data_IF_120309417119
#
_entry.id   IF_120309417119
#
_cell.length_a   1.000
_cell.length_b   1.000
_cell.length_c   1.000
_cell.angle_alpha   90.00
_cell.angle_beta   90.00
_cell.angle_gamma   90.00
#
_symmetry.space_group_name_H-M   'P 1'
#
loop_
_entity.id
_entity.type
_entity.pdbx_description
1 polymer ?
#
# COMPACT_ATOMS: atom_id res chain seq x y z
N UNK A 1 24.15 -28.99 -13.14
CA UNK A 1 23.85 -27.75 -13.92
C UNK A 1 23.88 -26.76 -12.57
N UNK A 2 23.76 -25.03 -12.70
CA UNK A 2 23.94 -24.33 -11.70
C UNK A 2 22.35 -24.04 -12.02
N UNK A 3 21.84 -23.83 -10.37
CA UNK A 3 20.47 -23.34 -10.35
C UNK A 3 20.48 -22.13 -11.09
N UNK A 4 19.47 -22.03 -11.88
CA UNK A 4 19.07 -20.87 -12.03
C UNK A 4 17.63 -19.69 -11.29
N UNK A 5 18.78 -19.32 -10.15
CA UNK A 5 18.33 -17.97 -9.24
C UNK A 5 18.18 -17.19 -9.73
N UNK A 6 16.86 -16.46 -10.07
CA UNK A 6 17.15 -14.69 -9.53
C UNK A 6 17.69 -14.46 -9.07
N UNK A 7 18.37 -13.42 -9.34
CA UNK A 7 18.66 -12.02 -8.15
C UNK A 7 17.98 -12.11 -6.96
N UNK A 8 16.64 -11.82 -7.26
CA UNK A 8 15.58 -11.64 -5.96
C UNK A 8 15.13 -12.26 -5.81
N UNK A 9 15.37 -14.09 -5.63
CA UNK A 9 14.44 -15.23 -5.42
C UNK A 9 14.37 -15.15 -3.98
N UNK A 10 15.25 -14.61 -2.64
CA UNK A 10 14.99 -14.44 -1.49
C UNK A 10 13.50 -13.54 -1.11
N UNK A 11 13.67 -12.41 -1.90
CA UNK A 11 12.28 -11.51 -1.75
C UNK A 11 10.38 -12.15 -2.18
N UNK A 12 10.90 -13.30 -3.24
CA UNK A 12 9.99 -13.94 -3.15
C UNK A 12 9.28 -15.07 -2.53
N UNK A 13 10.65 -15.02 -1.47
CA UNK A 13 10.20 -16.08 -0.40
C UNK A 13 9.46 -16.29 0.48
N UNK A 14 8.79 -14.98 0.70
CA UNK A 14 7.79 -14.79 1.65
C UNK A 14 6.67 -15.57 1.19
N UNK A 15 6.37 -15.89 0.35
CA UNK A 15 5.38 -17.26 -0.86
C UNK A 15 5.50 -18.43 -0.20
N UNK A 16 6.63 -18.99 0.60
CA UNK A 16 6.97 -20.18 1.28
C UNK A 16 7.27 -20.36 2.35
N UNK A 17 6.80 -19.29 3.18
CA UNK A 17 6.68 -19.15 4.69
C UNK A 17 5.66 -20.01 5.48
N UNK A 18 6.09 -20.72 6.83
CA UNK A 18 5.37 -21.58 7.31
C UNK A 18 5.26 -20.71 8.69
N UNK A 19 4.29 -20.58 9.22
CA UNK A 19 3.12 -21.07 8.71
C UNK A 19 2.57 -19.82 7.15
N UNK A 20 1.77 -19.92 6.48
CA UNK A 20 1.32 -19.08 5.32
C UNK A 20 0.97 -17.48 6.24
N UNK A 21 1.51 -16.49 5.75
CA UNK A 21 0.85 -15.19 5.76
C UNK A 21 -0.36 -15.30 5.21
N UNK A 22 -1.54 -14.59 5.60
CA UNK A 22 -2.39 -14.42 4.92
C UNK A 22 -2.54 -13.38 3.74
N UNK A 23 -1.71 -12.39 3.85
CA UNK A 23 -1.23 -10.98 3.07
C UNK A 23 0.10 -10.75 3.12
N UNK A 24 0.61 -10.32 2.06
CA UNK A 24 1.91 -9.82 1.93
C UNK A 24 1.90 -8.59 1.04
N UNK A 25 3.03 -7.66 1.56
CA UNK A 25 2.57 -6.15 1.12
C UNK A 25 3.82 -6.09 -0.39
N UNK A 26 3.07 -6.03 -1.07
CA UNK A 26 4.19 -5.25 -2.86
C UNK A 26 4.05 -3.90 -2.75
N UNK A 27 5.68 -3.70 -2.36
CA UNK A 27 5.71 -2.23 -3.50
C UNK A 27 5.19 -2.39 -4.72
N UNK A 28 5.07 -1.10 -5.26
CA UNK A 28 4.28 -0.87 -7.41
C UNK A 28 5.69 0.36 -7.48
N UNK A 29 6.19 -0.18 -8.72
CA UNK A 29 7.39 0.18 -9.30
C UNK A 29 8.55 0.61 -8.32
N UNK A 30 9.61 0.21 -9.35
CA UNK A 30 11.01 0.97 -8.67
C UNK A 30 10.89 2.27 -8.96
N UNK A 31 11.11 2.53 -7.17
CA UNK A 31 11.20 3.81 -6.74
C UNK A 31 11.94 4.58 -5.77
N UNK A 32 12.26 5.59 -5.50
CA UNK A 32 12.87 6.39 -4.73
C UNK A 32 12.38 6.27 -3.06
N UNK A 33 12.64 6.01 -1.81
CA UNK A 33 12.41 5.71 -0.84
C UNK A 33 12.75 6.53 0.37
N UNK A 34 13.11 8.25 0.01
CA UNK A 34 13.67 9.34 0.85
C UNK A 34 12.49 9.60 1.52
N UNK A 35 12.37 8.94 2.89
CA UNK A 35 11.65 9.37 4.40
C UNK A 35 12.40 10.54 4.93
N UNK A 36 13.78 10.99 4.59
CA UNK A 36 14.33 11.83 5.13
C UNK A 36 13.84 13.32 5.01
N UNK A 37 13.04 13.41 3.65
CA UNK A 37 12.68 14.51 3.17
C UNK A 37 11.74 15.06 4.04
N UNK A 38 10.67 14.38 4.46
CA UNK A 38 9.92 14.48 5.62
C UNK A 38 10.30 14.79 7.04
N UNK A 39 11.28 13.65 7.72
CA UNK A 39 11.35 13.14 8.58
C UNK A 39 12.55 14.68 9.17
N UNK A 40 12.09 15.41 9.68
CA UNK A 40 12.75 16.65 10.53
C UNK A 40 13.85 16.57 11.58
N UNK A 41 15.05 17.13 11.65
CA UNK A 41 15.55 17.06 12.89
C UNK A 41 14.80 16.68 13.77
N UNK A 42 14.09 17.54 14.26
CA UNK A 42 13.38 17.47 15.47
C UNK A 42 12.86 15.91 15.98
N UNK A 43 12.61 15.39 14.31
CA UNK A 43 11.76 14.37 14.60
C UNK A 43 12.93 13.21 15.03
N UNK A 44 14.30 13.21 14.10
CA UNK A 44 15.15 12.73 14.57
C UNK A 44 15.91 12.61 15.50
N UNK A 45 16.25 13.53 16.27
CA UNK A 45 16.84 13.89 17.55
C UNK A 45 16.95 12.78 18.52
N UNK A 46 17.81 12.41 19.11
CA UNK A 46 17.95 11.63 20.07
C UNK A 46 17.55 9.91 19.36
N UNK A 47 17.42 9.44 18.14
CA UNK A 47 17.02 8.23 17.45
C UNK A 47 18.23 8.08 16.40
N UNK A 48 18.40 6.70 16.14
CA UNK A 48 19.17 5.99 14.52
C UNK A 48 19.16 7.23 13.53
N UNK A 49 17.92 7.65 13.48
CA UNK A 49 17.80 8.25 12.18
C UNK A 49 18.32 10.04 12.34
N UNK A 50 18.85 10.22 13.74
CA UNK A 50 19.76 11.71 13.86
C UNK A 50 21.28 11.01 13.29
N UNK A 51 21.22 9.71 13.60
CA UNK A 51 22.69 9.58 12.86
C UNK A 51 23.48 9.69 11.50
N UNK A 52 24.21 10.67 11.51
CA UNK A 52 25.03 10.87 10.23
C UNK A 52 24.93 9.66 9.12
N UNK A 53 25.07 8.84 9.47
CA UNK A 53 25.27 7.58 8.55
C UNK A 53 24.10 7.00 7.79
N UNK A 54 22.87 6.84 9.18
CA UNK A 54 21.73 6.35 9.06
C UNK A 54 20.85 7.56 8.01
N UNK A 55 21.04 8.56 8.50
CA UNK A 55 20.34 9.61 7.76
C UNK A 55 20.64 9.83 6.26
N UNK A 56 22.05 9.64 5.97
CA UNK A 56 22.71 9.51 4.41
C UNK A 56 22.24 8.29 3.76
N UNK A 57 21.68 7.57 4.30
CA UNK A 57 21.60 5.93 3.94
C UNK A 57 20.23 5.41 3.32
N UNK A 58 19.68 6.16 4.65
CA UNK A 58 18.02 6.30 4.56
C UNK A 58 17.49 7.79 2.78
N UNK A 59 18.56 8.70 2.98
CA UNK A 59 18.49 9.64 1.87
C UNK A 59 18.31 9.27 0.67
N UNK A 60 19.19 8.46 0.32
CA UNK A 60 19.94 7.76 -0.88
C UNK A 60 18.96 6.40 -1.05
N UNK A 61 17.79 6.02 -0.12
CA UNK A 61 17.25 4.82 -0.07
C UNK A 61 16.38 4.94 -1.61
N UNK A 62 16.56 3.33 -2.23
CA UNK A 62 15.72 3.10 -3.19
C UNK A 62 15.17 1.85 -3.07
N UNK A 63 14.04 1.50 -3.89
CA UNK A 63 13.48 0.17 -3.63
C UNK A 63 13.51 -0.61 -5.20
N UNK A 64 13.57 -1.51 -5.20
CA UNK A 64 13.35 -2.10 -6.86
C UNK A 64 11.87 -3.21 -6.78
N UNK A 65 11.01 -2.55 -7.62
CA UNK A 65 9.40 -3.60 -7.58
C UNK A 65 9.22 -3.04 -8.94
N UNK A 66 10.19 -3.33 -9.98
CA UNK A 66 10.25 -3.31 -11.17
C UNK A 66 9.16 -4.48 -12.27
N UNK A 67 8.46 -4.80 -12.82
CA UNK A 67 7.39 -5.26 -13.39
C UNK A 67 7.42 -6.63 -13.59
N UNK A 68 8.64 -6.91 -14.02
CA UNK A 68 9.67 -8.60 -13.88
C UNK A 68 8.98 -9.13 -12.82
N UNK A 69 9.79 -8.06 -11.23
CA UNK A 69 9.50 -8.54 -9.95
C UNK A 69 8.07 -8.72 -9.51
N UNK A 70 7.09 -7.25 -9.54
CA UNK A 70 6.10 -7.81 -9.10
C UNK A 70 4.94 -8.84 -9.91
N UNK A 71 5.74 -9.04 -11.28
CA UNK A 71 4.55 -10.22 -12.18
C UNK A 71 4.97 -11.98 -11.04
N UNK A 72 6.16 -11.57 -11.19
CA UNK A 72 6.54 -13.04 -10.54
C UNK A 72 6.25 -13.27 -9.15
N UNK A 73 6.31 -12.24 -8.38
CA UNK A 73 6.13 -12.17 -6.93
C UNK A 73 4.44 -12.34 -6.70
N UNK A 74 3.44 -11.49 -7.20
CA UNK A 74 2.23 -12.07 -7.23
C UNK A 74 1.75 -13.54 -7.95
N UNK A 75 2.60 -13.58 -8.54
CA UNK A 75 1.86 -15.24 -9.33
C UNK A 75 2.67 -16.01 -8.08
N UNK A 76 3.24 -16.31 -7.54
CA UNK A 76 3.89 -17.02 -6.14
C UNK A 76 2.93 -16.86 -5.11
N UNK A 77 2.75 -15.89 -4.87
CA UNK A 77 1.17 -15.03 -3.63
C UNK A 77 0.60 -15.94 -4.21
N UNK A 78 0.29 -15.45 -5.23
CA UNK A 78 -1.88 -16.18 -5.69
C UNK A 78 -1.49 -17.78 -5.42
N UNK A 79 -0.54 -18.25 -6.42
CA UNK A 79 -0.14 -19.74 -6.15
C UNK A 79 -0.06 -20.22 -4.89
N UNK A 80 0.06 -19.68 -3.64
CA UNK A 80 0.27 -19.84 -2.38
C UNK A 80 -1.03 -19.82 -1.49
N UNK A 81 -2.16 -19.38 -2.37
CA UNK A 81 -3.11 -18.39 -1.73
C UNK A 81 -3.27 -17.52 -0.91
N UNK A 82 -1.62 -16.40 -1.28
CA UNK A 82 -1.60 -15.30 -0.02
C UNK A 82 -2.06 -14.44 -1.08
N UNK A 83 -2.98 -13.18 -0.27
CA UNK A 83 -3.44 -12.33 -1.29
C UNK A 83 -2.70 -10.92 -0.81
N UNK A 84 -2.40 -10.00 -2.23
CA UNK A 84 -1.27 -9.19 -2.56
C UNK A 84 -1.86 -7.89 -1.96
N UNK A 85 -1.20 -7.68 -0.89
CA UNK A 85 -1.48 -5.74 -0.49
C UNK A 85 -0.85 -4.30 -1.06
N UNK A 86 -1.41 -4.00 -2.41
CA UNK A 86 -0.66 -2.86 -2.63
C UNK A 86 -0.23 -1.60 -1.80
N UNK A 87 1.53 -1.43 -1.75
CA UNK A 87 1.67 -0.21 -1.21
C UNK A 87 1.90 0.39 -2.04
N UNK A 88 0.75 1.78 -2.88
CA UNK A 88 0.83 2.63 -3.82
C UNK A 88 1.50 3.99 -3.23
N UNK A 89 2.37 4.33 -4.10
CA UNK A 89 3.19 5.51 -3.30
C UNK A 89 2.69 7.14 -4.37
N UNK A 90 1.77 6.73 -5.20
CA UNK A 90 1.22 7.71 -6.28
C UNK A 90 0.23 7.43 -7.23
N UNK A 91 -0.24 7.95 -7.60
CA UNK A 91 -1.76 7.57 -8.28
C UNK A 91 -1.15 7.29 -9.76
N UNK A 92 0.17 7.46 -9.95
CA UNK A 92 0.81 6.37 -11.58
C UNK A 92 1.11 4.73 -11.04
N UNK A 93 1.50 4.57 -10.33
CA UNK A 93 1.47 3.42 -9.59
C UNK A 93 -0.33 2.21 -9.41
N UNK A 94 -1.02 3.02 -9.20
CA UNK A 94 -2.62 2.71 -9.57
C UNK A 94 -2.87 2.24 -11.05
N UNK A 95 -2.35 3.01 -11.95
CA UNK A 95 -2.37 2.74 -13.15
C UNK A 95 -1.27 1.41 -13.47
N UNK A 96 -0.15 1.14 -12.90
CA UNK A 96 0.73 0.07 -13.42
C UNK A 96 -0.79 -1.34 -12.66
N UNK A 97 -1.23 -1.06 -11.36
CA UNK A 97 -2.04 -2.17 -10.91
C UNK A 97 -3.18 -2.56 -11.76
N UNK A 98 -3.53 -1.40 -11.62
CA UNK A 98 -4.92 -1.17 -13.18
C UNK A 98 -4.97 -2.35 -14.12
N UNK A 99 -3.51 -1.99 -14.94
CA UNK A 99 -2.38 -3.02 -16.15
C UNK A 99 -2.20 -4.04 -16.11
N UNK A 100 -1.43 -4.41 -14.70
CA UNK A 100 -1.98 -5.82 -14.00
C UNK A 100 -2.79 -7.28 -14.25
N UNK A 101 -4.14 -5.82 -13.43
CA UNK A 101 -5.12 -6.66 -13.03
C UNK A 101 -5.74 -7.28 -14.26
N UNK A 102 -6.04 -5.99 -15.07
CA UNK A 102 -6.51 -6.01 -16.73
C UNK A 102 -5.73 -7.14 -17.59
N UNK A 103 -4.42 -7.24 -17.28
CA UNK A 103 -4.06 -8.29 -17.80
C UNK A 103 -3.86 -9.80 -17.41
N UNK A 104 -4.90 -10.25 -16.47
CA UNK A 104 -4.65 -11.25 -15.55
C UNK A 104 -3.42 -12.03 -14.70
N UNK A 105 -2.82 -10.94 -14.55
CA UNK A 105 -1.83 -11.08 -13.13
C UNK A 105 -1.89 -10.82 -11.98
N UNK A 106 -3.42 -10.55 -11.43
CA UNK A 106 -3.67 -10.12 -10.00
C UNK A 106 -4.99 -10.62 -10.39
N UNK A 107 -6.25 -11.77 -9.63
CA UNK A 107 -7.34 -11.97 -9.72
C UNK A 107 -7.84 -11.87 -8.79
N UNK A 108 -7.64 -11.37 -7.31
CA UNK A 108 -8.63 -11.18 -6.25
C UNK A 108 -9.12 -9.56 -5.85
N UNK A 109 -9.42 -9.58 -4.70
CA UNK A 109 -9.91 -8.06 -3.82
C UNK A 109 -8.66 -7.65 -4.24
N UNK A 110 -8.99 -5.82 -4.40
CA UNK A 110 -8.06 -5.18 -4.41
C UNK A 110 -7.64 -4.42 -3.12
N UNK A 111 -6.62 -4.49 -2.38
CA UNK A 111 -6.03 -4.03 -0.67
C UNK A 111 -5.18 -3.28 -1.26
N UNK A 112 -5.33 -2.49 -0.91
CA UNK A 112 -4.32 -0.98 -0.86
C UNK A 112 -3.89 -0.19 -0.08
N UNK A 113 -2.68 0.70 0.06
CA UNK A 113 -2.26 1.48 1.30
C UNK A 113 -2.45 3.07 -0.11
N UNK A 114 -2.06 3.87 0.70
CA UNK A 114 -1.83 5.03 0.01
C UNK A 114 -0.53 5.79 0.60
N UNK A 115 0.66 5.78 0.47
CA UNK A 115 1.52 6.10 1.25
C UNK A 115 2.18 7.61 0.99
N UNK A 116 1.77 8.39 2.22
CA UNK A 116 2.20 9.46 1.90
C UNK A 116 3.90 10.09 2.42
N UNK A 117 4.91 9.20 2.03
CA UNK A 117 6.25 9.59 3.09
C UNK A 117 7.02 10.54 1.82
N UNK A 118 6.52 11.11 1.12
CA UNK A 118 7.69 11.89 0.29
C UNK A 118 8.78 11.23 -0.68
N UNK A 119 9.51 11.55 -0.38
CA UNK A 119 10.99 10.74 -1.48
C UNK A 119 10.92 9.92 -2.29
N UNK A 120 9.99 10.13 -3.04
CA UNK A 120 9.88 9.36 -4.24
C UNK A 120 7.88 8.89 -4.39
N UNK A 121 7.68 9.32 -3.38
CA UNK A 121 5.90 9.17 -2.97
C UNK A 121 5.74 10.49 -3.43
N UNK A 122 4.20 10.30 -3.03
CA UNK A 122 3.35 11.86 -2.56
C UNK A 122 3.52 12.29 -1.60
N UNK A 123 3.73 13.81 -1.29
CA UNK A 123 3.60 14.33 0.09
C UNK A 123 2.31 14.28 0.89
N UNK A 124 2.35 14.42 2.13
CA UNK A 124 1.79 14.47 2.61
C UNK A 124 -0.02 15.69 2.49
N UNK A 125 -0.15 15.84 1.00
CA UNK A 125 -1.00 16.81 0.61
C UNK A 125 -2.44 16.58 0.61
N UNK A 126 -3.42 17.07 1.22
CA UNK A 126 -4.84 16.87 1.18
C UNK A 126 -5.11 16.03 -0.02
N UNK A 127 -4.70 17.16 -1.21
CA UNK A 127 -5.11 17.43 -2.73
C UNK A 127 -4.28 15.87 -3.55
N UNK A 128 -3.30 15.77 -3.03
CA UNK A 128 -3.03 14.37 -3.78
C UNK A 128 -3.83 12.96 -2.93
N UNK A 129 -3.96 13.11 -1.68
CA UNK A 129 -5.03 11.59 -1.32
C UNK A 129 -6.33 12.04 -1.74
N UNK A 130 -7.20 13.46 -2.23
CA UNK A 130 -7.92 13.25 -2.92
C UNK A 130 -8.21 12.77 -4.64
N UNK A 131 -7.22 13.51 -5.30
CA UNK A 131 -6.71 12.77 -6.57
C UNK A 131 -6.95 11.38 -7.00
N UNK A 132 -5.76 10.58 -5.43
CA UNK A 132 -6.04 9.09 -5.05
C UNK A 132 -7.12 8.54 -5.19
N UNK A 133 -8.18 9.05 -4.39
CA UNK A 133 -9.40 8.77 -4.33
C UNK A 133 -10.29 8.56 -5.11
N UNK A 134 -10.13 10.02 -6.22
CA UNK A 134 -10.98 9.87 -7.44
C UNK A 134 -10.27 8.87 -8.44
N UNK A 135 -9.45 8.65 -8.40
CA UNK A 135 -9.02 7.25 -9.47
C UNK A 135 -9.25 5.30 -8.83
N UNK A 136 -9.45 5.80 -7.37
CA UNK A 136 -9.70 4.33 -7.08
C UNK A 136 -11.15 3.74 -7.40
N UNK A 137 -10.54 2.29 -7.69
CA UNK A 137 -11.89 1.54 -8.19
C UNK A 137 -13.25 1.44 -7.13
N UNK A 138 -14.38 1.79 -7.27
CA UNK A 138 -15.82 1.81 -6.33
C UNK A 138 -15.31 1.10 -5.31
N UNK A 139 -15.03 -0.55 -4.98
CA UNK A 139 -15.18 -1.60 -4.05
C UNK A 139 -13.78 -2.06 -3.59
N UNK A 140 -12.29 -0.81 -3.62
CA UNK A 140 -11.10 -0.93 -3.25
C UNK A 140 -11.46 -0.98 -1.68
N UNK A 141 -10.57 -1.64 -1.21
CA UNK A 141 -9.96 -1.87 0.36
C UNK A 141 -8.67 -0.95 0.30
N UNK A 142 -9.50 0.68 0.88
CA UNK A 142 -8.06 1.40 1.03
C UNK A 142 -7.99 2.00 2.45
N UNK A 143 -6.61 2.43 2.42
CA UNK A 143 -6.05 2.68 3.67
C UNK A 143 -5.19 3.52 3.61
N UNK A 144 -5.45 5.01 4.46
CA UNK A 144 -4.48 6.38 4.49
C UNK A 144 -3.59 5.64 5.19
N UNK A 145 -2.29 6.11 4.85
CA UNK A 145 -0.54 5.81 5.25
C UNK A 145 0.48 7.60 5.34
N UNK A 146 0.59 7.52 6.20
CA UNK A 146 1.55 8.91 6.26
C UNK A 146 2.82 8.41 6.81
N UNK A 147 3.47 9.80 7.30
CA UNK A 147 4.58 9.81 8.02
C UNK A 147 4.37 10.93 9.47
N UNK A 148 5.14 11.01 10.39
CA UNK A 148 5.34 11.47 11.44
C UNK A 148 4.37 11.77 11.83
N UNK A 149 4.20 13.71 12.03
CA UNK A 149 3.42 14.56 12.38
C UNK A 149 2.30 14.50 11.43
N UNK A 150 2.04 14.00 10.32
CA UNK A 150 1.26 13.77 9.32
C UNK A 150 0.04 12.76 9.60
N UNK A 151 0.27 11.56 10.50
CA UNK A 151 -0.18 10.81 10.52
C UNK A 151 -1.38 10.73 10.96
N UNK A 152 -1.59 11.59 11.73
CA UNK A 152 -2.95 12.09 12.57
C UNK A 152 -3.77 12.57 12.12
N UNK A 153 -3.47 13.78 11.11
CA UNK A 153 -4.27 14.73 10.27
C UNK A 153 -4.48 13.72 8.78
N UNK A 154 -4.21 13.39 8.24
CA UNK A 154 -4.22 12.52 7.10
C UNK A 154 -4.97 11.13 7.92
N UNK A 155 -5.03 10.69 8.69
CA UNK A 155 -5.53 9.34 9.77
C UNK A 155 -6.98 10.35 9.96
N UNK A 156 -7.43 11.11 10.09
CA UNK A 156 -8.44 12.03 10.37
C UNK A 156 -9.25 12.11 9.11
N UNK A 157 -8.53 12.84 8.32
CA UNK A 157 -9.53 12.68 6.92
C UNK A 157 -9.75 11.25 6.41
N UNK A 158 -8.73 10.29 6.30
CA UNK A 158 -9.16 9.02 6.30
C UNK A 158 -10.69 8.77 6.90
N UNK A 159 -10.67 8.91 8.36
CA UNK A 159 -11.73 7.96 8.82
C UNK A 159 -13.18 9.08 8.75
N UNK A 160 -12.85 10.54 8.21
CA UNK A 160 -13.85 11.20 8.10
C UNK A 160 -14.41 10.58 6.59
N UNK A 161 -13.53 10.31 5.75
CA UNK A 161 -14.32 9.56 4.03
C UNK A 161 -14.44 8.26 4.12
N UNK A 162 -14.70 7.52 5.10
CA UNK A 162 -15.06 6.39 5.21
C UNK A 162 -13.91 5.10 5.35
N UNK A 163 -12.74 5.76 4.81
CA UNK A 163 -11.26 4.94 4.39
C UNK A 163 -10.96 4.18 5.92
N UNK A 164 -9.75 3.12 5.20
CA UNK A 164 -8.97 2.60 6.65
C UNK A 164 -7.69 3.43 6.91
N UNK A 165 -7.19 3.37 7.97
CA UNK A 165 -5.86 4.47 8.10
C UNK A 165 -5.36 3.25 9.07
N UNK A 166 -3.66 3.81 8.74
CA UNK A 166 -2.62 2.58 9.58
C UNK A 166 -1.75 3.77 11.04
N UNK A 167 -1.54 3.32 11.88
CA UNK A 167 -0.81 4.37 12.67
C UNK A 167 0.07 3.20 13.61
N UNK A 168 1.15 3.53 14.19
CA UNK A 168 2.32 3.38 15.12
C UNK A 168 3.80 3.68 14.86
N UNK A 169 4.27 3.12 15.41
CA UNK A 169 5.32 3.99 16.08
C UNK A 169 6.72 3.39 14.60
N UNK A 170 6.03 2.78 13.77
CA UNK A 170 7.12 2.36 12.32
C UNK A 170 6.93 3.85 11.46
N UNK A 171 5.42 4.56 11.45
CA UNK A 171 4.99 5.38 10.77
C UNK A 171 5.30 7.10 11.53
N UNK A 172 5.38 6.98 12.84
CA UNK A 172 4.93 7.85 14.09
C UNK A 172 5.69 7.64 14.66
N UNK A 173 6.41 8.75 15.71
CA UNK A 173 6.69 8.50 17.28
C UNK A 173 6.58 9.62 18.01
N UNK A 174 5.27 10.07 17.68
CA UNK A 174 4.63 11.66 18.09
C UNK A 174 3.32 11.48 18.38
N UNK A 175 2.85 12.45 19.94
CA UNK A 175 1.79 12.48 20.39
C UNK A 175 1.18 13.64 20.33
N UNK A 176 1.64 14.46 21.23
CA UNK A 176 1.46 16.07 20.64
C UNK A 176 2.97 16.58 20.73
N UNK A 177 2.88 17.91 19.93
CA UNK A 177 4.52 18.67 20.06
C UNK A 177 5.14 18.09 21.31
N UNK A 178 6.24 17.43 21.31
CA UNK A 178 7.21 17.39 22.29
C UNK A 178 6.91 15.88 22.99
N UNK A 179 6.32 15.44 22.86
CA UNK A 179 5.41 14.27 23.34
C UNK A 179 5.54 12.59 22.78
N UNK A 180 6.71 11.62 23.44
CA UNK A 180 6.58 10.62 22.72
C UNK A 180 5.24 9.68 22.84
N UNK A 181 4.64 9.00 21.20
CA UNK A 181 3.46 8.23 21.62
C UNK A 181 4.10 6.65 21.37
N UNK A 182 3.46 5.59 22.29
CA UNK A 182 3.81 4.63 21.89
C UNK A 182 2.52 4.06 20.95
N UNK A 183 2.79 2.55 19.86
CA UNK A 183 1.81 2.15 19.38
C UNK A 183 0.22 2.03 19.59
N UNK A 184 -0.09 1.97 20.70
CA UNK A 184 -1.34 1.50 21.46
C UNK A 184 -1.85 3.06 21.97
N UNK A 185 -0.88 4.35 22.40
CA UNK A 185 -1.52 5.54 22.48
C UNK A 185 -1.88 6.07 21.41
N UNK A 186 -1.18 5.42 20.00
CA UNK A 186 -1.18 5.97 18.58
C UNK A 186 -3.09 5.40 18.03
N UNK A 187 -2.77 4.60 18.73
CA UNK A 187 -4.52 3.65 18.19
C UNK A 187 -5.43 4.36 18.90
N UNK A 188 -5.51 4.18 20.61
CA UNK A 188 -6.33 4.68 21.28
C UNK A 188 -6.73 6.13 20.29
N UNK A 189 -5.96 7.02 20.71
CA UNK A 189 -6.31 8.46 19.59
C UNK A 189 -7.32 8.36 18.41
N UNK A 190 -6.66 7.26 17.19
CA UNK A 190 -7.44 7.01 16.50
C UNK A 190 -8.99 6.60 16.58
N UNK A 191 -9.20 5.46 17.24
CA UNK A 191 -10.30 4.58 18.05
C UNK A 191 -11.14 6.43 18.58
N UNK A 192 -10.72 7.05 19.21
CA UNK A 192 -11.65 7.92 19.79
C UNK A 192 -11.96 8.66 18.74
N UNK A 193 -11.31 9.38 18.14
CA UNK A 193 -11.31 10.25 16.43
C UNK A 193 -12.67 9.50 15.55
N UNK A 194 -12.58 7.90 15.69
CA UNK A 194 -13.52 6.96 14.62
C UNK A 194 -14.78 6.92 15.30
N UNK A 195 -14.97 6.94 16.92
CA UNK A 195 -16.34 6.91 17.79
C UNK A 195 -16.77 8.02 17.85
N UNK A 196 -15.70 9.64 17.47
CA UNK A 196 -16.59 10.59 17.92
C UNK A 196 -17.52 11.15 16.11
N UNK A 197 -17.40 10.21 15.46
CA UNK A 197 -17.67 9.91 14.03
C UNK A 197 -18.45 8.91 13.48
N UNK A 198 -18.85 8.69 14.95
CA UNK A 198 -19.92 7.16 14.91
C UNK A 198 -19.56 6.02 13.91
N UNK A 199 -18.26 6.07 13.54
CA UNK A 199 -18.17 4.99 12.62
C UNK A 199 -16.72 3.77 13.45
N UNK A 200 -17.70 3.06 14.05
CA UNK A 200 -16.86 2.01 14.94
C UNK A 200 -15.98 0.97 14.37
N UNK A 201 -15.28 0.26 15.44
CA UNK A 201 -13.85 -0.03 14.92
C UNK A 201 -14.11 -1.60 14.79
N UNK A 202 -13.50 -1.84 13.91
CA UNK A 202 -13.69 -3.50 13.10
C UNK A 202 -12.96 -4.27 14.02
N UNK A 203 -13.31 -5.37 14.86
CA UNK A 203 -12.72 -6.57 14.98
C UNK A 203 -11.92 -7.11 13.93
N UNK A 204 -11.09 -8.18 14.39
CA UNK A 204 -9.84 -9.15 13.43
C UNK A 204 -10.62 -10.11 12.40
N UNK A 205 -12.30 -10.37 13.07
CA UNK A 205 -12.49 -11.35 12.16
C UNK A 205 -13.56 -10.56 11.07
N UNK A 206 -14.14 -9.41 11.30
CA UNK A 206 -14.50 -7.99 10.64
C UNK A 206 -13.82 -7.85 9.69
N UNK A 207 -12.10 -7.58 9.74
CA UNK A 207 -10.94 -7.25 9.29
C UNK A 207 -10.49 -8.04 7.78
N UNK A 208 -11.24 -9.32 8.84
CA UNK A 208 -10.63 -9.98 7.78
C UNK A 208 -11.77 -10.47 6.35
N UNK A 209 -13.05 -10.30 7.05
CA UNK A 209 -14.17 -10.28 5.72
C UNK A 209 -14.21 -9.10 4.81
N UNK A 210 -13.89 -7.94 5.32
CA UNK A 210 -13.78 -6.43 4.89
C UNK A 210 -12.16 -6.46 3.68
N UNK A 211 -11.80 -7.13 4.32
CA UNK A 211 -10.32 -7.38 3.61
C UNK A 211 -10.39 -8.34 2.25
N UNK A 212 -11.68 -9.31 2.76
CA UNK A 212 -11.33 -10.69 1.49
C UNK A 212 -10.62 -11.37 1.75
N UNK A 213 -9.90 -12.04 3.28
CA UNK A 213 -8.84 -12.69 2.73
C UNK A 213 -9.28 -13.98 2.75
N UNK A 214 -8.41 -14.49 1.85
CA UNK A 214 -8.41 -16.12 0.91
C UNK A 214 -9.31 -15.79 -0.42
N UNK A 215 -10.14 -14.61 -0.89
CA UNK A 215 -10.87 -14.71 -2.31
C UNK A 215 -9.68 -14.50 -3.11
N UNK A 216 -10.48 -15.24 -4.09
CA UNK A 216 -9.37 -15.32 -5.32
C UNK A 216 -10.35 -15.38 -6.32
N UNK A 217 -10.61 -14.73 -7.73
CA UNK A 217 -11.63 -14.47 -8.61
C UNK A 217 -11.20 -15.47 -10.10
N UNK A 218 -11.88 -15.99 -10.85
CA UNK A 218 -11.69 -17.23 -11.90
C UNK A 218 -11.47 -16.26 -12.76
N UNK A 219 -11.90 -14.86 -13.43
CA UNK A 219 -11.52 -14.55 -14.91
C UNK A 219 -11.01 -12.89 -14.39
N UNK A 220 -10.72 -12.66 -15.56
CA UNK A 220 -10.35 -10.83 -15.58
C UNK A 220 -11.86 -10.07 -15.73
N UNK A 221 -12.39 -10.37 -16.15
CA UNK A 221 -14.03 -9.94 -16.30
C UNK A 221 -14.71 -9.56 -14.32
N UNK A 222 -14.76 -11.03 -14.01
CA UNK A 222 -15.00 -11.00 -12.76
C UNK A 222 -14.19 -10.23 -11.59
N UNK A 223 -12.73 -10.17 -11.58
CA UNK A 223 -11.78 -9.52 -10.79
C UNK A 223 -12.28 -7.69 -11.32
N UNK A 224 -12.54 -7.55 -12.08
CA UNK A 224 -12.79 -6.08 -12.38
C UNK A 224 -14.33 -5.63 -11.84
N UNK A 225 -15.40 -6.51 -11.98
CA UNK A 225 -16.37 -6.40 -11.51
C UNK A 225 -16.13 -6.38 -10.42
N UNK A 226 -15.99 -7.15 -9.38
CA UNK A 226 -15.98 -7.46 -7.98
C UNK A 226 -14.98 -6.04 -7.46
N UNK A 227 -14.19 -5.71 -7.92
CA UNK A 227 -13.19 -4.21 -7.69
C UNK A 227 -13.81 -2.92 -7.60
N UNK A 228 -14.99 -2.98 -8.48
CA UNK A 228 -15.60 -1.64 -9.44
C UNK A 228 -15.28 -1.03 -10.43
N UNK A 229 -14.05 -1.69 -11.46
CA UNK A 229 -13.81 -1.18 -12.27
C UNK A 229 -14.50 -1.44 -13.46
N UNK A 230 -14.49 -0.30 -14.08
CA UNK A 230 -15.47 -0.79 -15.67
C UNK A 230 -14.64 -1.74 -16.50
N UNK A 231 -15.53 -2.74 -16.87
CA UNK A 231 -14.74 -3.66 -18.41
C UNK A 231 -13.87 -3.70 -19.11
N UNK A 232 -13.70 -4.85 -19.51
CA UNK A 232 -12.04 -4.34 -20.47
C UNK A 232 -12.88 -4.20 -22.02
N UNK A 233 -12.46 -3.23 -22.77
CA UNK A 233 -12.99 -3.09 -24.15
C UNK A 233 -13.18 -4.08 -24.83
N UNK A 234 -14.36 -4.19 -25.88
CA UNK A 234 -14.24 -4.91 -26.84
C UNK A 234 -12.94 -4.62 -27.75
N UNK A 235 -12.03 -6.13 -28.00
CA UNK A 235 -11.00 -6.25 -28.45
C UNK A 235 -9.87 -5.82 -27.53
N UNK A 236 -9.83 -5.65 -26.45
CA UNK A 236 -8.66 -5.38 -25.66
C UNK A 236 -8.18 -6.45 -25.70
N UNK A 237 -7.00 -6.29 -26.16
CA UNK A 237 -5.39 -7.02 -25.84
C UNK A 237 -4.44 -6.38 -24.81
N UNK A 238 -4.25 -7.17 -23.77
CA UNK A 238 -2.88 -6.68 -22.79
C UNK A 238 -1.99 -6.00 -23.52
N UNK A 239 -1.44 -4.95 -23.04
CA UNK A 239 -0.46 -4.28 -23.79
C UNK A 239 -0.62 -3.50 -25.27
N UNK A 240 -2.15 -3.39 -25.99
CA UNK A 240 -1.95 -2.62 -27.03
C UNK A 240 -2.45 -1.58 -26.70
N UNK A 241 -2.08 -0.72 -27.65
CA UNK A 241 -2.64 0.72 -27.41
C UNK A 241 -4.05 1.23 -27.29
N UNK A 242 -4.31 2.00 -26.70
CA UNK A 242 -5.68 2.38 -27.22
C UNK A 242 -6.36 2.81 -28.10
N UNK A 243 -5.23 3.22 -29.35
CA UNK A 243 -6.18 3.32 -30.92
C UNK A 243 -6.34 1.89 -31.45
N UNK A 244 -6.05 0.74 -31.06
CA UNK A 244 -6.48 -0.87 -31.22
C UNK A 244 -7.53 -1.10 -30.94
N UNK A 245 -8.43 -0.53 -30.10
CA UNK A 245 -9.40 -1.12 -29.60
C UNK A 245 -10.74 -0.44 -30.17
N UNK A 246 -10.59 0.26 -31.42
CA UNK A 246 -11.91 0.92 -31.91
C UNK A 246 -12.45 0.06 -33.52
#
# INVERSE_FOLDING_TARGET
EAALWLSDDTRHMLANLSPAPDQVTLAVNTNQMNVMELITEDDARGTSMGETNYAEAYTEMYYEAGPKFMKEHMKRLSAAGIQTHFMVSTARDLETIERLVRSGHYKGPLVLNWVAIGGGADGPNPRNLMEFINRLPQNAVFTVEGLMRNVYPLGAMGIAMGMHVRVGQEDNLWGRKDERATSVQQIERMVRISEELFRPIATGDEAKQIYRIGEFYSSIDETLEKNGWLPNPVGYRPGASMLEAA
#
